data_IF_796387764319
#
_entry.id   IF_796387764319
#
_cell.length_a   1.000
_cell.length_b   1.000
_cell.length_c   1.000
_cell.angle_alpha   90.00
_cell.angle_beta   90.00
_cell.angle_gamma   90.00
#
_symmetry.space_group_name_H-M   'P 1'
#
loop_
_entity.id
_entity.type
_entity.pdbx_description
1 polymer ?
#
# COMPACT_ATOMS: atom_id res chain seq x y z
N UNK A 1 -8.70 70.60 -1.94
CA UNK A 1 -7.42 69.60 -1.49
C UNK A 1 -8.08 68.71 -2.34
N UNK A 2 -7.80 67.66 -2.93
CA UNK A 2 -7.24 66.91 -4.35
C UNK A 2 -7.41 65.03 -3.51
N UNK A 3 -8.18 63.89 -4.12
CA UNK A 3 -8.55 63.23 -4.14
C UNK A 3 -9.12 62.53 -4.97
N UNK A 4 -9.37 62.50 -6.12
CA UNK A 4 -9.64 61.92 -7.56
C UNK A 4 -8.76 61.59 -8.59
N UNK A 5 -8.08 60.50 -8.06
CA UNK A 5 -7.07 59.74 -9.10
C UNK A 5 -6.35 58.18 -8.66
N UNK A 6 -7.06 57.18 -8.62
CA UNK A 6 -5.93 55.77 -8.63
C UNK A 6 -6.77 54.43 -8.98
N UNK A 7 -7.35 54.58 -9.95
CA UNK A 7 -8.08 53.44 -10.72
C UNK A 7 -8.08 52.99 -11.42
N UNK A 8 -7.25 53.53 -12.25
CA UNK A 8 -6.66 53.50 -13.92
C UNK A 8 -5.14 52.79 -14.06
N UNK A 9 -4.05 52.02 -13.72
CA UNK A 9 -3.53 51.25 -13.59
C UNK A 9 -2.88 49.87 -13.49
N UNK A 10 -3.66 48.81 -13.92
CA UNK A 10 -2.96 47.58 -13.19
C UNK A 10 -3.88 46.45 -14.00
N UNK A 11 -4.02 46.84 -15.82
CA UNK A 11 -5.29 45.93 -16.66
C UNK A 11 -3.74 45.56 -17.34
N UNK A 12 -2.73 45.43 -17.59
CA UNK A 12 -2.22 44.99 -18.64
C UNK A 12 -0.70 44.66 -18.40
N UNK A 13 -0.37 43.18 -18.32
CA UNK A 13 0.56 41.83 -18.44
C UNK A 13 0.21 41.09 -18.53
N UNK A 14 -1.08 40.67 -18.99
CA UNK A 14 -1.12 39.12 -19.71
C UNK A 14 -0.80 39.03 -21.26
N UNK A 15 0.08 37.98 -21.50
CA UNK A 15 0.33 37.86 -23.36
C UNK A 15 1.92 38.49 -23.34
N UNK A 16 2.74 37.33 -23.57
CA UNK A 16 4.06 37.37 -25.01
C UNK A 16 5.33 36.21 -23.50
N UNK A 17 4.83 34.89 -23.70
CA UNK A 17 5.75 33.72 -23.53
C UNK A 17 5.11 32.52 -24.05
N UNK A 18 4.65 32.76 -24.86
CA UNK A 18 4.32 31.51 -25.83
C UNK A 18 5.74 31.60 -27.12
N UNK A 19 6.44 30.59 -26.62
CA UNK A 19 7.33 30.19 -28.33
C UNK A 19 8.81 29.76 -28.32
N UNK A 20 8.85 28.74 -28.72
CA UNK A 20 10.31 28.12 -28.91
C UNK A 20 10.66 27.50 -27.26
N UNK A 21 11.56 25.96 -27.56
CA UNK A 21 11.83 24.85 -26.58
C UNK A 21 10.54 24.00 -26.59
N UNK A 22 10.40 23.17 -27.21
CA UNK A 22 11.72 22.20 -27.95
C UNK A 22 11.02 20.95 -28.40
N UNK A 23 10.89 21.08 -30.03
CA UNK A 23 10.51 20.24 -30.94
C UNK A 23 12.17 19.45 -31.33
N UNK A 24 11.88 18.34 -30.17
CA UNK A 24 13.35 17.92 -30.21
C UNK A 24 13.21 15.86 -29.52
N UNK A 25 12.49 15.05 -29.92
CA UNK A 25 12.42 14.08 -29.37
C UNK A 25 11.40 13.19 -30.88
N UNK A 26 12.55 12.62 -31.81
CA UNK A 26 12.44 12.48 -33.26
C UNK A 26 13.02 10.64 -32.50
N UNK A 27 12.70 9.69 -33.06
CA UNK A 27 13.07 8.62 -32.80
C UNK A 27 13.59 7.56 -31.93
N UNK A 28 12.31 6.36 -31.55
CA UNK A 28 12.30 4.94 -31.22
C UNK A 28 12.02 4.24 -31.66
N UNK A 29 12.93 2.65 -31.70
CA UNK A 29 12.67 1.56 -32.49
C UNK A 29 11.13 0.71 -32.47
N UNK A 30 10.14 0.52 -33.01
CA UNK A 30 9.18 -0.32 -32.82
C UNK A 30 10.00 -1.76 -33.33
N UNK A 31 10.96 -2.44 -31.94
CA UNK A 31 11.11 -3.61 -31.67
C UNK A 31 10.57 -4.77 -31.37
N UNK A 32 10.05 -5.84 -31.92
CA UNK A 32 9.55 -6.87 -31.09
C UNK A 32 9.92 -7.60 -30.33
N UNK A 33 8.85 -8.15 -29.13
CA UNK A 33 9.25 -8.99 -29.06
C UNK A 33 7.80 -9.92 -28.43
N UNK A 34 6.76 -10.86 -28.91
CA UNK A 34 6.15 -11.34 -28.22
C UNK A 34 6.65 -12.56 -27.35
N UNK A 35 6.41 -12.50 -25.85
CA UNK A 35 6.90 -13.56 -25.05
C UNK A 35 5.39 -14.58 -24.33
N UNK A 36 5.10 -15.20 -24.67
CA UNK A 36 4.05 -15.90 -24.21
C UNK A 36 3.34 -15.94 -22.84
N UNK A 37 1.94 -15.80 -22.85
CA UNK A 37 0.55 -16.04 -21.93
C UNK A 37 1.23 -17.61 -21.43
N UNK A 38 1.76 -17.78 -20.19
CA UNK A 38 1.94 -18.85 -19.64
C UNK A 38 1.10 -19.26 -19.15
N UNK A 39 0.25 -20.12 -19.43
CA UNK A 39 -0.62 -21.44 -19.19
C UNK A 39 -0.14 -21.84 -17.84
N UNK A 40 -0.90 -21.30 -16.50
CA UNK A 40 -0.77 -21.62 -15.14
C UNK A 40 -1.34 -23.20 -15.16
N UNK A 41 -0.93 -24.48 -14.94
CA UNK A 41 -1.84 -25.59 -15.07
C UNK A 41 -1.86 -25.37 -13.60
N UNK A 42 -3.06 -25.51 -13.34
CA UNK A 42 -4.19 -26.02 -11.89
C UNK A 42 -3.37 -27.69 -11.54
N UNK A 43 -2.34 -27.63 -11.00
CA UNK A 43 -2.66 -29.31 -10.72
C UNK A 43 -3.98 -29.66 -10.11
N UNK A 44 -3.96 -31.18 -10.90
CA UNK A 44 -5.41 -31.98 -10.91
C UNK A 44 -5.73 -32.57 -9.39
N UNK A 45 -6.60 -32.01 -8.54
CA UNK A 45 -7.05 -32.31 -7.37
C UNK A 45 -6.84 -33.66 -7.12
N UNK A 46 -5.61 -34.43 -6.40
CA UNK A 46 -4.95 -35.09 -6.40
C UNK A 46 -6.54 -35.82 -4.22
N UNK A 47 -6.82 -36.93 -5.51
CA UNK A 47 -8.41 -37.70 -4.74
C UNK A 47 -7.89 -38.29 -3.13
N UNK A 48 -8.48 -38.50 -3.08
CA UNK A 48 -8.85 -38.84 -1.39
C UNK A 48 -8.83 -40.49 -1.36
N UNK A 49 -7.57 -40.86 -0.18
CA UNK A 49 -8.06 -42.32 0.23
C UNK A 49 -8.59 -42.69 1.20
N UNK A 50 -9.18 -43.64 1.05
CA UNK A 50 -10.05 -43.93 2.24
C UNK A 50 -9.75 -44.88 3.91
N UNK A 51 -10.38 -44.57 4.34
CA UNK A 51 -10.25 -45.06 5.72
C UNK A 51 -9.71 -46.37 5.91
N UNK A 52 -9.08 -47.11 6.76
CA UNK A 52 -8.91 -47.04 8.04
C UNK A 52 -8.28 -48.73 8.40
N UNK A 53 -7.23 -49.00 9.82
CA UNK A 53 -8.12 -48.64 11.00
C UNK A 53 -6.54 -49.00 11.94
N UNK A 54 -6.23 -47.89 13.23
CA UNK A 54 -5.85 -48.65 14.07
C UNK A 54 -4.46 -48.83 14.69
N UNK A 55 -3.78 -48.61 15.27
CA UNK A 55 -3.47 -49.46 16.71
C UNK A 55 -2.79 -47.94 17.55
N UNK A 56 -3.12 -48.78 18.81
CA UNK A 56 -3.27 -47.92 20.17
C UNK A 56 -1.80 -47.82 20.67
N UNK A 57 -1.67 -47.35 22.19
CA UNK A 57 -0.93 -45.86 22.58
C UNK A 57 0.47 -46.86 22.98
N UNK A 58 1.21 -45.86 22.94
CA UNK A 58 2.84 -46.03 24.21
C UNK A 58 2.55 -44.80 24.93
N UNK A 59 2.92 -44.53 26.40
CA UNK A 59 3.12 -43.59 26.72
C UNK A 59 3.85 -43.40 27.35
N UNK A 60 5.01 -41.74 27.89
CA UNK A 60 5.80 -41.92 28.94
C UNK A 60 7.02 -41.56 28.48
N UNK A 61 7.75 -40.18 29.25
CA UNK A 61 9.06 -39.63 29.53
C UNK A 61 9.24 -38.49 29.19
N UNK A 62 9.18 -37.57 30.05
CA UNK A 62 9.74 -36.28 29.22
C UNK A 62 11.51 -36.33 29.96
N UNK A 63 12.48 -36.18 29.14
CA UNK A 63 13.40 -35.66 29.50
C UNK A 63 14.21 -34.44 28.68
N UNK A 64 14.44 -33.39 29.11
CA UNK A 64 14.96 -31.81 28.40
C UNK A 64 16.11 -31.84 27.81
N UNK A 65 16.06 -31.93 26.64
CA UNK A 65 17.29 -31.63 25.72
C UNK A 65 17.41 -30.18 25.86
N UNK A 66 18.37 -29.78 26.43
CA UNK A 66 18.65 -28.59 26.34
C UNK A 66 19.05 -28.02 25.13
N UNK A 67 18.15 -27.18 24.17
CA UNK A 67 18.76 -26.72 22.73
C UNK A 67 19.50 -25.21 23.62
N UNK A 68 20.47 -25.50 22.76
CA UNK A 68 21.59 -24.01 22.76
C UNK A 68 20.43 -22.73 22.32
N UNK A 69 20.69 -21.91 22.77
CA UNK A 69 20.50 -20.44 22.37
C UNK A 69 20.56 -19.80 21.02
N UNK A 70 19.37 -20.42 19.95
CA UNK A 70 19.24 -19.50 19.04
C UNK A 70 19.61 -18.48 18.77
N UNK A 71 20.21 -17.90 17.64
CA UNK A 71 20.37 -16.40 17.64
C UNK A 71 19.14 -15.89 17.20
N UNK A 72 18.32 -14.46 18.09
CA UNK A 72 17.61 -13.62 17.06
C UNK A 72 17.59 -13.82 15.60
N UNK A 73 16.26 -14.51 15.59
CA UNK A 73 16.46 -14.20 13.58
C UNK A 73 14.89 -13.41 13.33
N UNK A 74 15.16 -12.47 12.78
CA UNK A 74 13.56 -11.79 12.34
C UNK A 74 12.77 -12.54 11.99
N UNK A 75 11.75 -12.19 12.68
CA UNK A 75 10.44 -12.95 12.27
C UNK A 75 10.09 -12.71 10.77
N UNK A 76 10.84 -13.48 9.99
CA UNK A 76 9.77 -13.59 8.69
C UNK A 76 8.64 -13.80 8.49
N UNK A 77 7.84 -13.37 7.36
CA UNK A 77 6.41 -13.39 6.99
C UNK A 77 5.54 -12.03 6.85
N UNK A 78 6.19 -10.84 7.88
CA UNK A 78 5.89 -9.61 7.42
C UNK A 78 6.97 -8.56 6.98
N UNK A 79 8.07 -9.39 6.63
CA UNK A 79 9.20 -9.02 5.94
C UNK A 79 9.64 -9.32 4.41
N UNK A 80 9.06 -9.35 3.39
CA UNK A 80 8.86 -9.07 2.38
C UNK A 80 8.09 -8.23 1.37
N UNK A 81 7.20 -7.48 2.35
CA UNK A 81 6.04 -6.11 1.66
C UNK A 81 6.68 -4.64 2.37
N UNK A 82 7.12 -4.77 3.48
CA UNK A 82 7.72 -3.77 4.08
C UNK A 82 8.80 -3.08 3.10
N UNK A 83 9.01 -4.48 2.56
CA UNK A 83 11.09 -4.15 1.89
C UNK A 83 10.86 -3.48 0.65
N UNK A 84 9.72 -3.50 -0.04
CA UNK A 84 8.73 -3.03 -1.63
C UNK A 84 9.22 -1.29 -1.86
N UNK A 85 8.76 -0.89 -0.39
CA UNK A 85 8.85 0.91 -0.75
C UNK A 85 10.39 1.14 -0.65
N UNK A 86 10.93 0.72 0.49
CA UNK A 86 12.25 1.21 1.04
C UNK A 86 13.67 1.14 0.04
N UNK A 87 13.09 -0.23 -0.90
CA UNK A 87 14.20 -0.69 -2.54
C UNK A 87 14.04 0.67 -3.71
N UNK A 88 13.21 1.13 -3.82
CA UNK A 88 12.95 2.44 -4.80
C UNK A 88 13.47 3.57 -4.95
N UNK A 89 13.85 4.55 -5.73
CA UNK A 89 13.86 5.48 -5.58
C UNK A 89 12.65 6.62 -5.02
N UNK A 90 12.80 7.97 -4.78
CA UNK A 90 11.82 8.44 -4.18
C UNK A 90 11.47 9.07 -5.43
N UNK A 91 10.12 9.42 -6.00
CA UNK A 91 9.98 10.75 -6.43
C UNK A 91 9.30 11.81 -5.42
N UNK A 92 10.23 12.22 -5.33
CA UNK A 92 9.35 13.30 -3.58
C UNK A 92 7.85 14.21 -4.60
N UNK A 93 7.70 14.61 -5.53
CA UNK A 93 6.62 15.27 -5.96
C UNK A 93 5.08 14.39 -6.21
N UNK A 94 5.63 13.33 -6.23
CA UNK A 94 4.34 12.56 -6.36
C UNK A 94 4.21 11.60 -4.84
N UNK A 95 5.39 11.29 -4.25
CA UNK A 95 5.49 10.75 -2.57
C UNK A 95 4.93 11.74 -2.16
N UNK A 96 4.99 12.96 -1.84
CA UNK A 96 4.58 13.58 -0.85
C UNK A 96 2.97 14.08 -0.93
N UNK A 97 2.46 14.08 -2.20
CA UNK A 97 1.13 14.19 -2.36
C UNK A 97 0.32 13.04 -1.91
N UNK A 98 0.94 11.94 -2.28
CA UNK A 98 0.56 10.69 -2.44
C UNK A 98 0.06 9.95 -0.81
N UNK A 99 0.98 10.57 0.39
CA UNK A 99 1.38 10.25 1.57
C UNK A 99 0.14 11.15 2.02
N UNK A 100 -0.09 12.43 1.46
CA UNK A 100 -0.60 13.59 2.58
C UNK A 100 -1.90 12.57 2.25
N UNK A 101 -2.65 12.39 0.48
CA UNK A 101 -3.61 12.17 0.59
C UNK A 101 -4.08 10.63 1.45
N UNK A 102 -3.44 9.81 1.71
CA UNK A 102 -3.29 8.68 1.93
C UNK A 102 -3.53 8.71 3.49
N UNK A 103 -3.00 9.56 4.22
CA UNK A 103 -2.99 10.25 5.44
C UNK A 103 -4.26 10.94 5.79
N UNK A 104 -4.81 11.89 4.69
CA UNK A 104 -5.97 12.40 4.86
C UNK A 104 -7.46 11.45 4.63
N UNK A 105 -7.21 10.59 3.78
CA UNK A 105 -7.97 9.27 3.59
C UNK A 105 -8.07 8.70 4.83
N UNK A 106 -7.41 7.84 5.42
CA UNK A 106 -7.32 7.25 6.72
C UNK A 106 -7.36 7.67 7.99
N UNK A 107 -7.34 8.72 7.93
CA UNK A 107 -8.02 9.59 9.80
C UNK A 107 -9.78 9.75 9.12
N UNK A 108 -10.05 9.61 7.80
CA UNK A 108 -11.47 9.22 7.96
C UNK A 108 -12.01 7.89 8.10
N UNK A 109 -11.26 6.86 8.20
CA UNK A 109 -11.68 5.83 9.28
C UNK A 109 -11.94 5.26 10.29
N UNK A 110 -12.72 5.16 11.24
CA UNK A 110 -13.06 5.27 12.61
C UNK A 110 -12.00 4.12 13.34
N UNK A 111 -11.64 4.44 14.37
CA UNK A 111 -10.89 3.70 15.43
C UNK A 111 -9.28 3.83 14.54
N UNK A 112 -9.03 4.18 14.34
CA UNK A 112 -7.58 4.00 13.68
C UNK A 112 -6.80 5.26 14.57
N UNK A 113 -5.53 4.49 15.52
CA UNK A 113 -4.94 5.56 16.42
C UNK A 113 -3.54 6.29 15.33
N UNK A 114 -4.19 8.18 15.62
CA UNK A 114 -4.03 8.62 14.46
C UNK A 114 -2.10 8.86 14.82
N UNK A 115 -1.56 8.91 15.76
CA UNK A 115 -0.43 9.06 16.12
C UNK A 115 0.38 7.69 15.78
N UNK A 116 -0.13 6.46 15.78
CA UNK A 116 0.89 5.48 15.01
C UNK A 116 0.25 5.55 13.14
N UNK A 117 -0.35 6.28 13.22
CA UNK A 117 -0.79 6.48 11.41
C UNK A 117 0.64 6.76 10.73
N UNK A 118 1.24 5.97 9.62
CA UNK A 118 2.15 6.57 8.66
C UNK A 118 1.73 6.01 7.20
N UNK A 119 2.23 7.21 6.35
CA UNK A 119 2.59 6.77 4.84
C UNK A 119 3.88 6.91 4.49
N UNK A 120 4.36 6.16 3.61
CA UNK A 120 5.51 6.20 3.14
C UNK A 120 5.50 5.44 1.64
N UNK A 121 5.93 6.80 0.35
CA UNK A 121 5.61 6.31 -0.88
C UNK A 121 6.90 6.57 -1.34
N UNK A 122 7.83 5.71 -2.60
CA UNK A 122 8.32 5.59 -3.76
C UNK A 122 7.99 5.95 -4.64
N UNK A 123 8.94 5.53 -5.98
CA UNK A 123 8.31 5.85 -6.93
C UNK A 123 7.24 5.40 -7.66
N UNK A 124 7.01 3.92 -7.67
CA UNK A 124 5.96 3.43 -7.85
C UNK A 124 4.41 2.41 -6.66
N UNK A 125 5.08 2.86 -5.74
CA UNK A 125 4.54 2.67 -4.47
C UNK A 125 4.35 3.13 -3.22
N UNK A 126 3.22 2.78 -2.49
CA UNK A 126 3.17 3.47 -1.04
C UNK A 126 2.81 2.44 -0.09
N UNK A 127 3.02 2.88 1.05
CA UNK A 127 2.89 1.82 2.15
C UNK A 127 2.12 2.46 3.38
N UNK A 128 1.18 2.31 3.73
CA UNK A 128 0.59 2.76 4.80
C UNK A 128 0.46 1.59 5.84
N UNK A 129 0.98 2.24 7.57
CA UNK A 129 1.03 1.82 8.24
C UNK A 129 0.58 2.23 9.64
N UNK A 130 -0.15 1.66 10.39
CA UNK A 130 -0.25 1.89 11.49
C UNK A 130 -1.19 1.07 12.53
N UNK A 131 -1.60 1.50 13.23
CA UNK A 131 -2.75 0.87 15.04
C UNK A 131 -4.20 1.47 14.58
N UNK A 132 -4.62 0.18 14.81
CA UNK A 132 -6.25 0.13 15.40
C UNK A 132 -6.62 0.21 16.44
N UNK A 133 -8.06 1.50 16.87
CA UNK A 133 -7.96 0.59 18.23
C UNK A 133 -8.98 -0.08 18.81
N UNK A 134 -9.19 -0.83 19.71
CA UNK A 134 -10.22 -1.56 19.82
C UNK A 134 -11.36 -0.98 20.73
N UNK A 135 -12.72 -1.03 19.78
CA UNK A 135 -13.91 -0.91 20.11
C UNK A 135 -13.82 -1.36 22.29
N UNK A 136 -14.38 0.11 22.76
CA UNK A 136 -14.06 -0.32 24.32
C UNK A 136 -15.71 -1.00 24.80
N UNK A 137 -16.49 -1.16 23.94
CA UNK A 137 -18.17 -2.06 24.19
C UNK A 137 -17.84 -3.48 24.19
N UNK A 138 -16.58 -4.02 22.84
CA UNK A 138 -16.81 -5.10 22.65
C UNK A 138 -15.51 -6.01 22.73
N UNK A 139 -14.25 -5.04 23.09
CA UNK A 139 -12.93 -5.27 23.21
C UNK A 139 -12.25 -6.01 21.70
N UNK A 140 -13.12 -5.66 20.76
CA UNK A 140 -13.00 -6.08 19.38
C UNK A 140 -12.38 -5.58 18.01
N UNK A 141 -12.25 -5.76 17.48
CA UNK A 141 -11.10 -5.49 16.45
C UNK A 141 -12.43 -5.59 15.25
N UNK A 142 -13.37 -6.22 14.88
CA UNK A 142 -14.13 -6.76 14.08
C UNK A 142 -14.20 -5.79 13.23
N UNK A 143 -15.21 -4.60 14.06
CA UNK A 143 -15.85 -3.51 13.01
C UNK A 143 -14.68 -2.50 12.54
N UNK A 144 -13.94 -2.52 13.16
CA UNK A 144 -13.00 -1.82 12.24
C UNK A 144 -11.87 -2.19 11.29
N UNK A 145 -12.18 -3.75 11.45
CA UNK A 145 -11.42 -4.13 10.12
C UNK A 145 -12.18 -4.35 8.84
N UNK A 146 -13.84 -4.48 9.05
CA UNK A 146 -14.55 -4.52 8.31
C UNK A 146 -14.51 -2.76 7.87
N UNK A 147 -15.14 -2.15 8.28
CA UNK A 147 -14.37 -0.66 7.83
C UNK A 147 -13.27 -0.48 6.97
N UNK A 148 -11.98 -0.97 7.29
CA UNK A 148 -10.24 -0.18 6.51
C UNK A 148 -10.64 -1.69 5.19
N UNK A 149 -11.68 -2.40 5.68
CA UNK A 149 -10.99 -3.19 4.18
C UNK A 149 -12.57 -2.53 3.10
N UNK A 150 -13.85 -2.06 3.97
CA UNK A 150 -14.81 -1.64 2.54
C UNK A 150 -14.20 -0.71 2.66
N UNK A 151 -13.74 0.69 3.21
CA UNK A 151 -13.15 1.59 2.72
C UNK A 151 -11.67 1.54 2.14
N UNK A 152 -10.96 0.64 1.63
CA UNK A 152 -10.10 0.84 1.08
C UNK A 152 -9.80 0.33 -0.14
N UNK A 153 -11.15 -0.80 -0.41
CA UNK A 153 -11.49 -1.59 -1.56
C UNK A 153 -11.88 -0.91 -2.08
N UNK A 154 -12.52 0.25 -2.06
CA UNK A 154 -13.14 1.28 -2.80
C UNK A 154 -12.13 2.10 -3.43
N UNK A 155 -12.59 2.57 -4.69
CA UNK A 155 -11.66 3.07 -6.38
C UNK A 155 -11.38 5.11 -5.13
N UNK A 156 -11.69 4.67 -4.08
CA UNK A 156 -11.82 6.32 -3.54
C UNK A 156 -10.41 7.05 -4.01
N UNK A 157 -9.70 6.41 -3.88
CA UNK A 157 -7.98 7.12 -4.28
C UNK A 157 -8.07 6.78 -5.68
N UNK A 158 -8.42 6.47 -6.77
CA UNK A 158 -8.05 6.17 -8.33
C UNK A 158 -7.83 7.59 -8.64
N UNK A 159 -8.90 8.43 -8.11
CA UNK A 159 -8.55 9.91 -8.71
C UNK A 159 -7.53 10.21 -8.48
N UNK A 160 -6.55 10.00 -7.17
CA UNK A 160 -5.47 10.36 -7.02
C UNK A 160 -4.15 9.79 -7.35
N UNK A 161 -4.64 8.80 -8.37
CA UNK A 161 -3.57 7.82 -9.17
C UNK A 161 -2.41 6.83 -8.23
N UNK A 162 -4.01 5.86 -7.20
CA UNK A 162 -3.95 5.08 -6.41
C UNK A 162 -4.53 3.65 -6.04
N UNK A 163 -3.98 2.32 -6.41
CA UNK A 163 -4.61 1.53 -6.55
C UNK A 163 -4.34 0.89 -5.18
N UNK A 164 -4.93 0.12 -4.45
CA UNK A 164 -5.36 -1.21 -3.69
C UNK A 164 -4.00 -2.12 -4.48
N UNK A 165 -3.32 -3.00 -3.91
CA UNK A 165 -2.37 -3.95 -4.06
C UNK A 165 -3.00 -5.03 -3.27
N UNK A 166 -2.40 -5.09 -1.86
CA UNK A 166 -2.77 -5.65 -0.46
C UNK A 166 -2.81 -5.12 0.60
N UNK A 167 -3.51 -5.47 1.67
CA UNK A 167 -4.12 -5.25 3.11
C UNK A 167 -3.08 -6.54 3.61
N UNK A 168 -2.92 -5.83 4.78
CA UNK A 168 -2.30 -7.13 5.86
C UNK A 168 -3.42 -6.41 7.46
N UNK A 169 -3.89 -6.98 8.23
CA UNK A 169 -5.14 -6.48 8.89
C UNK A 169 -4.45 -7.48 10.50
N UNK A 170 -3.85 -7.44 11.38
CA UNK A 170 -3.47 -7.58 12.59
C UNK A 170 -2.15 -8.67 11.84
N UNK A 171 -1.20 -8.32 12.80
CA UNK A 171 -0.32 -8.86 12.48
C UNK A 171 0.72 -10.17 13.54
N UNK A 172 0.90 -11.71 13.31
CA UNK A 172 0.81 -12.51 14.47
C UNK A 172 1.84 -12.08 15.75
N UNK A 173 2.37 -11.01 15.41
CA UNK A 173 2.91 -10.26 16.69
C UNK A 173 2.39 -9.12 17.45
N UNK A 174 1.12 -8.25 16.68
CA UNK A 174 0.64 -7.23 17.02
C UNK A 174 -0.46 -7.09 16.34
N UNK A 175 -1.81 -7.41 17.10
CA UNK A 175 -2.74 -7.48 16.94
C UNK A 175 -3.43 -6.73 16.26
N UNK A 176 -3.62 -5.26 16.60
CA UNK A 176 -3.66 -4.07 16.71
C UNK A 176 -3.11 -3.39 14.71
N UNK A 177 -1.94 -3.94 14.50
CA UNK A 177 -0.97 -3.63 13.44
C UNK A 177 -1.86 -3.69 12.31
N UNK A 178 -1.92 -2.91 11.15
CA UNK A 178 -2.26 -2.75 9.94
C UNK A 178 -1.08 -2.70 9.44
N UNK A 179 -1.13 -3.07 7.80
CA UNK A 179 -0.13 -2.39 6.86
C UNK A 179 -1.35 -2.51 5.24
N UNK A 180 -1.12 -1.45 4.48
CA UNK A 180 -2.05 -1.38 3.09
C UNK A 180 -1.01 -0.99 2.22
N UNK A 181 -1.15 -1.30 1.07
CA UNK A 181 0.22 -1.64 -0.17
C UNK A 181 -1.15 -0.72 -1.28
N UNK A 182 0.09 0.46 -1.76
CA UNK A 182 -1.27 0.91 -3.34
C UNK A 182 0.07 1.14 -4.14
N UNK A 183 -0.54 1.10 -5.39
CA UNK A 183 0.92 1.00 -6.64
C UNK A 183 0.04 2.09 -7.58
N UNK A 184 1.22 3.24 -8.00
CA UNK A 184 0.74 4.35 -8.96
C UNK A 184 0.44 3.72 -10.06
N UNK A 185 -0.60 4.63 -10.02
CA UNK A 185 -1.66 3.81 -11.84
C UNK A 185 -0.98 5.37 -12.56
N UNK A 186 -0.38 4.98 -13.61
CA UNK A 186 -0.39 5.66 -14.82
C UNK A 186 -1.71 6.56 -14.51
N UNK A 187 -1.79 8.24 -14.97
CA UNK A 187 -3.06 8.90 -15.01
C UNK A 187 -3.53 8.11 -16.68
N UNK A 188 -5.29 7.78 -16.72
CA UNK A 188 -5.62 7.66 -17.80
C UNK A 188 -5.97 8.97 -18.73
N UNK A 189 -5.53 9.86 -17.94
CA UNK A 189 -5.36 11.39 -19.39
C UNK A 189 -4.23 11.75 -19.81
N UNK A 190 -2.87 10.97 -19.98
CA UNK A 190 -2.03 11.09 -20.65
C UNK A 190 -1.78 11.03 -21.98
N UNK A 191 -2.99 10.81 -22.43
CA UNK A 191 -3.05 10.55 -24.08
C UNK A 191 -3.47 11.54 -25.11
#
# INVERSE_FOLDING_TARGET
MNTANSRRWALGTALLVSGALLTGWLVLPSGRSPSEAGVVRLADRAGAPAASPSEAPRPTGAEATRAPPSPQRNSELADDSQYLVVREPRDSGWADRSEAALLAFMRTIPAIDRRALVAKCSTSMCEVSGLADEDPATGSMGPTWAAMERETAAEALGRQGLERTATTLGTGRVREAFAIYYRRIASPNAQ
#
